data_IF_887046600264
#
_entry.id   IF_887046600264
#
_cell.length_a   1.000
_cell.length_b   1.000
_cell.length_c   1.000
_cell.angle_alpha   90.00
_cell.angle_beta   90.00
_cell.angle_gamma   90.00
#
_symmetry.space_group_name_H-M   'P 1'
#
loop_
_entity.id
_entity.type
_entity.pdbx_description
1 polymer ?
#
# COMPACT_ATOMS: atom_id res chain seq x y z
N UNK A 1 9.63 13.23 -1.61
CA UNK A 1 9.66 12.16 -2.42
C UNK A 1 11.36 11.92 -1.84
N UNK A 2 11.41 12.24 -0.54
CA UNK A 2 13.23 12.13 0.09
C UNK A 2 13.80 10.94 0.08
N UNK A 3 13.63 9.49 -0.64
CA UNK A 3 14.14 8.34 -0.38
C UNK A 3 14.19 8.31 -2.29
N UNK A 4 13.58 8.85 -3.10
CA UNK A 4 14.30 8.38 -4.22
C UNK A 4 15.17 8.31 -4.53
N UNK A 5 16.43 8.57 -4.19
CA UNK A 5 18.03 8.50 -4.27
C UNK A 5 18.56 7.29 -3.05
N UNK A 6 18.03 6.65 -2.64
CA UNK A 6 18.43 5.86 -1.02
C UNK A 6 18.12 4.52 -1.43
N UNK A 7 19.16 3.41 -1.96
CA UNK A 7 18.58 2.42 -2.26
C UNK A 7 18.77 1.74 -1.24
N UNK A 8 18.37 2.06 0.62
CA UNK A 8 18.23 0.93 1.44
C UNK A 8 16.43 1.48 1.65
N UNK A 9 15.72 2.32 1.03
CA UNK A 9 14.59 2.29 1.21
C UNK A 9 13.83 2.26 0.19
N UNK A 10 13.23 0.83 -0.18
CA UNK A 10 12.15 1.12 -1.14
C UNK A 10 11.06 1.52 -0.84
N UNK A 11 10.14 1.93 -1.95
CA UNK A 11 8.99 3.13 -1.96
C UNK A 11 8.26 2.39 -2.94
N UNK A 12 6.71 1.80 -1.90
CA UNK A 12 6.26 1.46 -3.12
C UNK A 12 4.91 1.66 -2.49
N UNK A 13 3.57 2.54 -4.08
CA UNK A 13 2.06 3.15 -3.46
C UNK A 13 1.63 2.57 -4.97
N UNK A 14 0.46 2.04 -4.24
CA UNK A 14 -0.73 1.69 -5.00
C UNK A 14 -1.78 2.98 -4.88
N UNK A 15 -1.86 3.68 -5.50
CA UNK A 15 -2.97 4.66 -5.12
C UNK A 15 -4.27 5.26 -6.79
N UNK A 16 -5.11 5.75 -6.72
CA UNK A 16 -5.76 6.56 -7.85
C UNK A 16 -4.85 7.17 -8.54
N UNK A 17 -4.87 7.32 -9.81
CA UNK A 17 -4.11 8.00 -10.69
C UNK A 17 -5.28 8.57 -12.13
N UNK A 18 -5.29 9.60 -12.63
CA UNK A 18 -4.58 11.20 -12.29
C UNK A 18 -4.94 11.13 -10.77
N UNK A 19 -4.72 11.59 -9.91
CA UNK A 19 -5.17 12.41 -8.27
C UNK A 19 -4.59 13.25 -7.83
N UNK A 20 -4.89 13.57 -6.76
CA UNK A 20 -3.68 14.71 -5.89
C UNK A 20 -2.57 13.36 -5.14
N UNK A 21 -1.26 14.02 -5.38
CA UNK A 21 -0.69 15.27 -6.12
C UNK A 21 -0.24 15.50 -7.59
N UNK A 22 -0.98 14.34 -8.13
CA UNK A 22 -0.50 14.69 -9.56
C UNK A 22 0.91 13.99 -9.86
N UNK A 23 1.55 13.03 -9.22
CA UNK A 23 2.60 12.51 -9.17
C UNK A 23 2.70 10.65 -9.00
N UNK A 24 3.31 10.01 -8.79
CA UNK A 24 3.34 8.79 -8.94
C UNK A 24 3.13 7.66 -10.33
N UNK A 25 3.26 8.11 -10.87
CA UNK A 25 3.41 7.40 -12.87
C UNK A 25 3.99 6.14 -12.45
N UNK A 26 3.87 4.89 -13.23
CA UNK A 26 4.90 4.49 -13.46
C UNK A 26 6.34 4.09 -13.73
N UNK A 27 6.22 5.30 -14.04
CA UNK A 27 7.71 5.87 -14.94
C UNK A 27 8.65 6.08 -13.97
N UNK A 28 8.41 6.74 -12.99
CA UNK A 28 9.06 7.42 -11.74
C UNK A 28 9.38 6.49 -10.72
N UNK A 29 10.71 5.62 -11.34
CA UNK A 29 10.79 4.49 -10.69
C UNK A 29 12.21 4.50 -9.65
N UNK A 30 12.58 6.12 -9.31
CA UNK A 30 13.42 6.38 -8.35
C UNK A 30 14.40 7.22 -9.03
N UNK A 31 16.31 7.38 -8.29
CA UNK A 31 17.14 8.04 -9.15
C UNK A 31 18.75 8.00 -8.54
N UNK A 32 19.31 7.64 -9.64
CA UNK A 32 20.85 8.39 -9.10
C UNK A 32 21.05 6.22 -8.51
N UNK A 33 21.13 6.27 -7.03
CA UNK A 33 21.59 4.88 -6.40
C UNK A 33 20.32 4.68 -6.23
N UNK A 34 19.29 4.95 -5.89
CA UNK A 34 17.69 4.89 -5.77
C UNK A 34 16.87 3.86 -6.56
N UNK A 35 17.63 4.11 -8.05
CA UNK A 35 17.10 3.53 -8.98
C UNK A 35 16.56 2.34 -9.16
N UNK A 36 15.16 1.77 -9.38
CA UNK A 36 14.82 0.42 -9.16
C UNK A 36 14.16 0.27 -8.08
N UNK A 37 14.32 1.41 -7.25
CA UNK A 37 13.85 1.55 -5.46
C UNK A 37 12.49 2.13 -5.16
N UNK A 38 11.70 2.68 -5.96
CA UNK A 38 10.69 3.04 -6.08
C UNK A 38 9.44 2.09 -7.29
N UNK A 39 8.44 2.12 -6.36
CA UNK A 39 7.34 0.90 -7.58
C UNK A 39 6.34 1.73 -7.06
N UNK A 40 5.26 2.17 -8.48
CA UNK A 40 4.27 2.72 -8.48
C UNK A 40 2.94 1.93 -8.88
N UNK A 41 1.89 1.45 -8.23
CA UNK A 41 0.89 1.14 -9.45
C UNK A 41 -0.61 2.20 -9.09
N UNK A 42 -0.69 3.35 -10.89
CA UNK A 42 -1.34 4.23 -10.71
C UNK A 42 -2.67 2.93 -10.95
N UNK A 43 -3.83 3.37 -10.33
CA UNK A 43 -5.06 2.45 -11.16
C UNK A 43 -5.92 3.51 -11.28
N UNK A 44 -7.22 3.53 -12.07
CA UNK A 44 -7.84 4.30 -12.61
C UNK A 44 -9.10 4.48 -11.41
N UNK A 45 -9.68 5.34 -11.71
CA UNK A 45 -10.77 5.91 -10.77
C UNK A 45 -12.14 4.33 -11.21
N UNK A 46 -12.75 3.52 -10.16
CA UNK A 46 -13.20 2.66 -10.47
C UNK A 46 -13.24 1.38 -10.90
N UNK A 47 -11.56 1.36 -10.88
CA UNK A 47 -10.74 -0.06 -11.04
C UNK A 47 -11.56 -1.48 -9.83
N UNK A 48 -12.20 -2.60 -11.14
CA UNK A 48 -12.40 -3.69 -9.82
C UNK A 48 -11.57 -4.31 -8.89
N UNK A 49 -12.04 -3.92 -7.76
CA UNK A 49 -11.07 -4.53 -6.57
C UNK A 49 -10.25 -5.96 -6.73
N UNK A 50 -10.93 -6.55 -7.31
CA UNK A 50 -10.42 -7.91 -7.89
C UNK A 50 -8.87 -7.52 -8.65
N UNK A 51 -8.97 -6.73 -9.64
CA UNK A 51 -7.68 -6.15 -10.48
C UNK A 51 -6.89 -5.37 -9.18
N UNK A 52 -7.16 -4.85 -8.65
CA UNK A 52 -6.84 -3.80 -7.50
C UNK A 52 -5.38 -4.85 -6.62
N UNK A 53 -6.33 -6.16 -5.77
CA UNK A 53 -6.21 -6.87 -4.97
C UNK A 53 -4.86 -7.77 -5.89
N UNK A 54 -4.99 -8.33 -7.18
CA UNK A 54 -4.05 -8.26 -8.16
C UNK A 54 -3.08 -7.83 -8.20
N UNK A 55 -3.29 -6.83 -9.43
CA UNK A 55 -1.89 -5.52 -8.93
C UNK A 55 -1.10 -5.59 -7.70
N UNK A 56 -1.57 -5.45 -6.81
CA UNK A 56 -1.58 -5.54 -5.04
C UNK A 56 0.08 -6.58 -4.45
N UNK A 57 -0.62 -7.80 -4.72
CA UNK A 57 -0.19 -9.01 -4.71
C UNK A 57 1.23 -9.48 -5.52
N UNK A 58 0.84 -8.53 -6.72
CA UNK A 58 2.11 -9.20 -7.50
C UNK A 58 3.15 -7.89 -7.58
N UNK A 59 2.85 -6.74 -6.90
CA UNK A 59 3.30 -5.67 -6.66
C UNK A 59 4.51 -6.12 -5.33
N UNK A 60 4.09 -6.72 -4.28
CA UNK A 60 4.37 -7.01 -2.86
C UNK A 60 5.46 -8.42 -3.67
N UNK A 61 5.13 -9.23 -4.54
CA UNK A 61 5.69 -10.28 -5.23
C UNK A 61 6.93 -9.78 -5.45
N UNK A 62 6.75 -8.66 -6.93
CA UNK A 62 8.47 -8.10 -7.24
C UNK A 62 9.04 -7.92 -6.50
N UNK A 63 8.69 -7.09 -5.68
CA UNK A 63 9.29 -6.20 -4.37
C UNK A 63 10.07 -7.51 -3.75
N UNK A 64 9.52 -8.25 -2.93
CA UNK A 64 10.07 -9.18 -2.03
C UNK A 64 11.25 -10.44 -2.94
N UNK A 65 10.38 -10.51 -4.41
CA UNK A 65 12.10 -11.17 -5.21
C UNK A 65 13.46 -10.43 -5.29
N UNK A 66 13.22 -9.24 -4.98
CA UNK A 66 14.74 -7.83 -4.99
C UNK A 66 14.95 -7.35 -3.86
N UNK A 67 14.28 -6.85 -3.02
CA UNK A 67 14.58 -6.47 -1.70
C UNK A 67 14.30 -6.84 -0.43
N UNK A 68 15.67 -7.34 0.32
CA UNK A 68 14.63 -7.55 1.52
C UNK A 68 14.91 -6.51 3.02
N UNK A 69 13.89 -6.04 3.73
CA UNK A 69 13.55 -5.47 4.34
C UNK A 69 13.82 -5.87 6.01
N UNK A 70 14.52 -5.27 6.24
CA UNK A 70 14.65 -4.93 8.13
C UNK A 70 13.46 -4.53 8.68
N UNK A 71 12.67 -3.94 8.22
CA UNK A 71 11.23 -3.22 9.09
C UNK A 71 10.49 -2.48 7.75
N UNK A 72 8.85 -3.12 7.50
CA UNK A 72 8.02 -2.72 6.91
C UNK A 72 7.60 -1.67 8.23
N UNK A 73 7.16 -0.46 6.61
CA UNK A 73 5.92 0.79 7.50
C UNK A 73 5.24 0.77 5.94
N UNK A 74 3.69 0.77 6.94
CA UNK A 74 2.66 0.92 6.04
C UNK A 74 1.82 2.14 6.08
N UNK A 75 1.88 3.36 5.15
CA UNK A 75 1.20 4.70 5.34
C UNK A 75 0.17 3.70 4.50
N UNK A 76 -1.11 3.73 5.74
CA UNK A 76 -2.85 3.04 5.85
C UNK A 76 -3.07 3.91 5.48
N UNK A 77 -3.63 4.10 3.92
CA UNK A 77 -4.52 5.06 3.17
C UNK A 77 -6.17 4.73 3.42
N UNK A 78 -6.86 5.01 4.06
CA UNK A 78 -8.12 3.94 3.83
C UNK A 78 -9.13 4.91 3.22
N UNK A 79 -8.59 6.18 2.55
CA UNK A 79 -9.41 7.01 1.36
C UNK A 79 -9.88 6.18 -0.10
N UNK A 80 -8.99 4.47 0.32
CA UNK A 80 -9.36 3.95 -1.60
C UNK A 80 -10.96 3.46 -0.70
N UNK A 81 -11.74 3.40 0.46
CA UNK A 81 -13.08 2.87 0.89
C UNK A 81 -14.00 3.02 -0.18
N UNK A 82 -14.96 2.35 -0.87
CA UNK A 82 -15.68 2.66 -1.41
C UNK A 82 -16.78 3.65 -0.99
N UNK A 83 -17.41 4.11 0.29
CA UNK A 83 -17.94 4.72 1.12
C UNK A 83 -17.16 6.46 1.17
N UNK A 84 -15.23 6.22 0.86
CA UNK A 84 -14.83 7.29 1.26
C UNK A 84 -15.63 8.61 0.23
N UNK A 85 -15.73 9.71 0.61
CA UNK A 85 -16.26 11.07 -0.56
C UNK A 85 -15.49 11.47 -1.25
N UNK A 86 -13.72 11.54 -1.14
CA UNK A 86 -13.15 12.09 -2.05
C UNK A 86 -12.52 10.77 -3.09
N UNK A 87 -11.70 9.28 -2.22
CA UNK A 87 -11.61 8.61 -3.40
C UNK A 87 -12.90 7.87 -4.23
N UNK A 88 -11.97 6.95 -5.45
CA UNK A 88 -13.28 6.16 -6.32
C UNK A 88 -12.28 4.38 -6.46
N UNK A 89 -11.51 4.20 -5.63
CA UNK A 89 -11.03 2.80 -5.72
C UNK A 89 -12.02 1.97 -5.36
N UNK A 90 -12.93 2.02 -4.54
CA UNK A 90 -13.92 1.17 -4.47
C UNK A 90 -14.12 0.14 -3.55
N UNK A 91 -12.85 0.01 -2.75
CA UNK A 91 -12.44 -1.07 -1.78
C UNK A 91 -13.50 -1.77 -0.45
N UNK A 92 -13.84 -2.62 -0.35
CA UNK A 92 -14.24 -2.60 1.29
C UNK A 92 -13.24 -3.42 1.94
N UNK A 93 -13.40 -3.21 3.53
CA UNK A 93 -13.10 -3.43 4.77
C UNK A 93 -12.25 -5.24 3.87
N UNK A 94 -12.89 -5.72 3.90
CA UNK A 94 -12.41 -7.21 3.56
C UNK A 94 -10.49 -7.29 2.18
N UNK A 95 -11.04 -5.98 1.69
CA UNK A 95 -9.75 -5.83 0.63
C UNK A 95 -8.69 -5.25 1.57
N UNK A 96 -8.41 -4.48 2.44
CA UNK A 96 -7.76 -3.56 3.72
C UNK A 96 -7.21 -5.06 4.09
N UNK A 97 -8.38 -6.52 4.93
CA UNK A 97 -7.42 -7.21 5.44
C UNK A 97 -7.00 -8.01 4.82
N UNK A 98 -7.29 -8.15 3.12
CA UNK A 98 -6.42 -9.11 2.61
C UNK A 98 -4.63 -8.48 2.34
N UNK A 99 -4.84 -7.38 1.79
CA UNK A 99 -3.86 -6.33 2.04
C UNK A 99 -2.86 -6.32 2.82
N UNK A 100 -3.51 -6.24 3.98
CA UNK A 100 -2.54 -6.20 5.44
C UNK A 100 -2.06 -7.55 5.97
N UNK A 101 -2.51 -8.74 5.39
CA UNK A 101 -2.49 -10.42 5.35
C UNK A 101 -1.54 -10.73 4.79
N UNK A 102 -1.36 -10.32 3.27
CA UNK A 102 -0.08 -10.00 2.62
C UNK A 102 1.33 -9.50 2.69
N UNK A 103 0.90 -8.30 3.27
CA UNK A 103 1.83 -7.64 3.68
C UNK A 103 2.98 -8.35 5.16
N UNK A 104 1.97 -8.54 5.73
CA UNK A 104 2.52 -9.46 7.47
C UNK A 104 3.18 -11.02 6.96
N UNK A 105 2.70 -11.61 6.40
CA UNK A 105 2.81 -12.75 5.44
C UNK A 105 4.74 -12.62 4.93
N UNK A 106 4.70 -11.89 3.66
CA UNK A 106 5.59 -10.53 3.46
C UNK A 106 6.88 -10.62 4.69
N UNK A 107 6.19 -9.61 6.01
CA UNK A 107 6.97 -9.31 6.68
C UNK A 107 7.82 -10.58 7.82
N UNK A 108 6.99 -11.61 8.15
CA UNK A 108 7.10 -12.53 9.12
C UNK A 108 8.42 -13.32 8.23
N UNK A 109 8.04 -13.13 7.07
CA UNK A 109 9.31 -14.28 6.32
C UNK A 109 10.61 -13.71 6.12
N UNK A 110 10.50 -11.98 5.59
CA UNK A 110 11.69 -11.23 5.15
C UNK A 110 11.87 -10.75 7.06
N UNK A 111 11.77 -10.36 7.82
CA UNK A 111 11.91 -9.22 8.97
C UNK A 111 11.29 -9.63 10.06
N UNK A 112 10.70 -10.71 10.05
CA UNK A 112 10.66 -11.33 11.65
C UNK A 112 9.48 -10.73 12.14
N UNK A 113 8.46 -10.28 11.44
CA UNK A 113 7.39 -9.75 11.84
C UNK A 113 7.45 -8.06 11.94
N UNK A 114 8.40 -7.54 11.46
CA UNK A 114 8.52 -6.19 11.83
C UNK A 114 7.52 -5.12 11.03
N UNK A 115 6.63 -4.70 11.55
CA UNK A 115 5.71 -3.39 10.83
C UNK A 115 5.36 -3.08 11.82
N UNK A 116 5.17 -1.28 11.08
CA UNK A 116 4.60 -0.38 12.01
C UNK A 116 3.47 -0.19 10.45
N UNK A 117 2.27 0.54 10.94
CA UNK A 117 1.35 1.10 10.15
C UNK A 117 1.00 2.51 10.82
N UNK A 118 1.26 3.58 10.03
CA UNK A 118 0.48 4.58 10.39
C UNK A 118 -0.71 4.95 9.37
N UNK A 119 -1.95 5.65 10.02
CA UNK A 119 -2.74 6.06 9.95
C UNK A 119 -2.57 7.27 8.51
N UNK A 120 -3.39 7.39 7.56
CA UNK A 120 -3.14 8.73 6.49
C UNK A 120 -4.21 9.04 6.60
N UNK A 121 -4.90 8.75 5.40
CA UNK A 121 -5.99 8.99 4.81
C UNK A 121 -7.51 8.26 5.46
N UNK A 122 -8.69 9.00 4.86
CA UNK A 122 -9.75 8.16 5.27
C UNK A 122 -10.99 9.04 5.95
N UNK A 123 -11.99 9.49 5.00
CA UNK A 123 -12.86 10.95 5.16
C UNK A 123 -13.86 10.52 5.32
N UNK A 124 -14.60 9.08 5.48
CA UNK A 124 -15.98 8.60 5.80
C UNK A 124 -15.64 8.14 7.49
N UNK A 125 -16.44 9.16 7.99
CA UNK A 125 -16.24 8.78 9.20
C UNK A 125 -16.93 7.51 9.79
N UNK A 126 -18.76 7.52 9.12
CA UNK A 126 -18.72 6.11 9.24
C UNK A 126 -18.40 4.95 8.99
N UNK A 127 -17.55 4.49 8.11
CA UNK A 127 -16.80 3.69 8.18
C UNK A 127 -15.50 3.67 8.61
N UNK A 128 -14.94 4.28 8.70
CA UNK A 128 -13.36 4.69 8.87
C UNK A 128 -12.97 3.37 10.36
N UNK A 129 -13.73 3.80 11.15
CA UNK A 129 -13.74 2.92 12.59
C UNK A 129 -13.60 1.37 12.14
N UNK A 130 -14.37 0.77 11.96
CA UNK A 130 -14.42 -0.08 11.38
C UNK A 130 -13.19 -1.10 10.39
N UNK A 131 -13.32 -0.37 9.34
CA UNK A 131 -11.78 -0.62 8.42
C UNK A 131 -10.70 -0.25 8.99
N UNK A 132 -10.84 0.46 9.89
CA UNK A 132 -8.93 0.25 10.78
C UNK A 132 -9.25 -0.22 11.56
N UNK A 133 -10.36 -1.17 12.55
CA UNK A 133 -10.45 -2.15 13.55
C UNK A 133 -10.44 -3.47 12.81
N UNK A 134 -10.68 -3.71 11.34
CA UNK A 134 -10.02 -4.80 10.59
C UNK A 134 -8.74 -4.76 10.14
N UNK A 135 -8.48 -3.77 9.40
CA UNK A 135 -6.74 -3.45 9.71
C UNK A 135 -5.83 -3.98 10.77
N UNK A 136 -6.57 -3.44 11.88
CA UNK A 136 -5.89 -3.50 13.36
C UNK A 136 -5.31 -5.07 13.75
N UNK A 137 -6.94 -5.80 13.58
CA UNK A 137 -6.86 -6.97 14.10
C UNK A 137 -6.29 -8.15 13.23
N UNK A 138 -6.05 -7.66 11.85
CA UNK A 138 -5.42 -8.31 11.31
C UNK A 138 -3.79 -8.20 11.46
N UNK A 139 -3.08 -7.47 11.74
CA UNK A 139 -1.99 -7.03 12.13
C UNK A 139 -1.84 -7.79 13.41
N UNK A 140 -2.61 -7.93 14.09
CA UNK A 140 -2.54 -8.60 15.98
C UNK A 140 -2.90 -10.46 15.55
N UNK A 141 -3.29 -10.55 14.69
CA UNK A 141 -3.37 -12.29 14.21
C UNK A 141 -1.94 -13.00 14.40
N UNK A 142 -1.92 -14.00 15.23
CA UNK A 142 -0.89 -14.98 15.06
C UNK A 142 -1.15 -16.31 13.55
#
# INVERSE_FOLDING_TARGET
MLFRSDPTVFYFSMHQYPWYPGTGTRGETGHRRGLGYTLNVPLRATTPTVDQRRAFDSAIGEIASKFSPDLIIISAGFDAHKGDPLGQLLLGDEDFVQMTRVVKEWADEACAGRVISCMEGGYNLDTLGETVRAHVRELQSC
#
